data_IF_742641095479
#
_entry.id   IF_742641095479
#
_cell.length_a   1.000
_cell.length_b   1.000
_cell.length_c   1.000
_cell.angle_alpha   90.00
_cell.angle_beta   90.00
_cell.angle_gamma   90.00
#
_symmetry.space_group_name_H-M   'P 1'
#
loop_
_entity.id
_entity.type
_entity.pdbx_description
1 polymer ?
#
# COMPACT_ATOMS: atom_id res chain seq x y z
N UNK A 1 2.01 -13.07 23.04
CA UNK A 1 1.13 -13.04 23.91
C UNK A 1 1.85 -12.69 25.82
N UNK A 2 3.15 -12.97 25.27
CA UNK A 2 4.08 -12.85 26.76
C UNK A 2 4.45 -11.30 27.29
N UNK A 3 4.54 -10.88 25.79
CA UNK A 3 5.57 -9.57 25.80
C UNK A 3 3.81 -8.50 26.49
N UNK A 4 2.72 -8.98 25.47
CA UNK A 4 1.57 -7.93 26.29
C UNK A 4 0.89 -7.95 27.76
N UNK A 5 1.51 -9.24 28.26
CA UNK A 5 1.49 -9.68 29.95
C UNK A 5 2.73 -9.00 30.40
N UNK A 6 3.56 -8.51 30.06
CA UNK A 6 4.75 -8.11 30.94
C UNK A 6 4.83 -6.36 30.88
N UNK A 7 4.23 -5.49 29.80
CA UNK A 7 3.62 -4.48 29.60
C UNK A 7 2.69 -4.44 30.42
N UNK A 8 1.64 -4.88 30.80
CA UNK A 8 0.49 -4.48 31.83
C UNK A 8 1.30 -4.63 33.63
N UNK A 9 2.45 -5.51 33.57
CA UNK A 9 2.66 -5.19 34.78
C UNK A 9 3.62 -4.05 35.46
N UNK A 10 4.33 -3.20 33.85
CA UNK A 10 4.84 -2.39 33.95
C UNK A 10 3.87 -1.27 33.88
N UNK A 11 2.77 -1.41 33.92
CA UNK A 11 1.98 -0.28 34.07
C UNK A 11 2.22 0.75 32.57
N UNK A 12 2.20 0.03 31.76
CA UNK A 12 2.09 0.28 30.20
C UNK A 12 0.82 -0.64 29.39
N UNK A 13 0.08 0.78 28.95
CA UNK A 13 -0.99 0.25 27.51
C UNK A 13 -0.30 -1.11 26.70
N UNK A 14 -1.26 -1.80 26.49
CA UNK A 14 -0.94 -3.03 25.93
C UNK A 14 -2.10 -3.10 24.46
N UNK A 15 -2.71 -2.02 24.08
CA UNK A 15 -3.82 -1.81 23.11
C UNK A 15 -3.05 -2.11 21.84
N UNK A 16 -3.05 -3.38 20.99
CA UNK A 16 -2.21 -3.02 19.49
C UNK A 16 -3.12 -2.38 18.53
N UNK A 17 -2.45 -1.30 18.67
CA UNK A 17 -3.61 -0.03 17.59
C UNK A 17 -2.71 -0.36 15.99
N UNK A 18 -1.85 -0.85 16.29
CA UNK A 18 -1.01 -0.98 14.51
C UNK A 18 0.12 -1.54 14.39
N UNK A 19 0.86 -1.99 13.12
CA UNK A 19 1.98 -2.42 13.48
C UNK A 19 3.20 -1.74 12.51
N UNK A 20 4.10 -1.73 12.47
CA UNK A 20 4.99 -0.84 12.14
C UNK A 20 6.11 -1.75 10.78
N UNK A 21 6.88 -1.01 9.44
CA UNK A 21 6.97 -1.89 8.47
C UNK A 21 8.33 -1.52 8.24
N UNK A 22 9.72 -1.48 8.14
CA UNK A 22 10.97 -0.98 7.56
C UNK A 22 10.64 -1.77 6.39
N UNK A 23 10.66 -0.27 5.36
CA UNK A 23 10.88 -0.37 3.82
C UNK A 23 11.98 0.35 3.39
N UNK A 24 12.55 -0.46 2.20
CA UNK A 24 13.59 0.14 1.38
C UNK A 24 12.82 0.83 0.03
N UNK A 25 13.69 2.57 -0.18
CA UNK A 25 13.26 2.81 -1.65
C UNK A 25 11.50 2.74 -1.85
N UNK A 26 10.79 3.38 -0.97
CA UNK A 26 9.25 3.36 -0.96
C UNK A 26 8.40 1.99 -1.84
N UNK A 27 9.31 0.81 -1.72
CA UNK A 27 8.34 -0.30 -2.30
C UNK A 27 7.70 -1.23 -1.32
N UNK A 28 6.63 -0.71 -0.85
CA UNK A 28 6.00 -1.08 0.51
C UNK A 28 4.89 -1.79 0.19
N UNK A 29 3.92 -1.43 -0.92
CA UNK A 29 2.59 -2.00 -1.34
C UNK A 29 2.62 -3.01 -1.78
N UNK A 30 2.64 -4.26 -1.31
CA UNK A 30 2.63 -5.54 -1.26
C UNK A 30 1.68 -5.92 -0.81
N UNK A 31 0.79 -7.34 -1.54
CA UNK A 31 -0.25 -7.87 -1.09
C UNK A 31 0.22 -9.05 0.15
N UNK A 32 1.04 -8.97 0.77
CA UNK A 32 0.80 -9.06 2.05
C UNK A 32 0.84 -8.37 3.12
N UNK A 33 1.72 -6.78 2.62
CA UNK A 33 0.44 -6.22 3.54
C UNK A 33 -0.76 -5.21 3.45
N UNK A 34 -1.18 -5.63 2.26
CA UNK A 34 -2.89 -4.92 2.38
C UNK A 34 -3.41 -6.00 3.13
N UNK A 35 -3.37 -7.61 3.16
CA UNK A 35 -3.77 -9.01 3.52
C UNK A 35 -3.53 -8.54 5.43
N UNK A 36 -2.27 -7.77 6.02
CA UNK A 36 -1.86 -8.18 6.96
C UNK A 36 -2.92 -6.66 7.58
N UNK A 37 -2.72 -5.65 7.21
CA UNK A 37 -3.44 -4.45 7.60
C UNK A 37 -4.90 -4.42 7.00
N UNK A 38 -5.57 -5.43 6.48
CA UNK A 38 -7.18 -5.97 6.42
C UNK A 38 -7.63 -6.82 7.61
N UNK A 39 -6.89 -7.84 8.50
CA UNK A 39 -6.69 -8.58 9.46
C UNK A 39 -6.62 -7.74 10.44
N UNK A 40 -5.84 -6.83 10.85
CA UNK A 40 -5.61 -5.77 11.64
C UNK A 40 -6.55 -4.56 12.19
N UNK A 41 -7.18 -4.44 10.58
CA UNK A 41 -7.93 -3.75 10.71
C UNK A 41 -9.58 -3.70 10.80
N UNK A 42 -9.34 -5.37 10.55
CA UNK A 42 -11.07 -5.69 11.00
C UNK A 42 -11.17 -6.52 12.54
N UNK A 43 -9.46 -6.41 13.03
CA UNK A 43 -10.35 -6.49 14.78
C UNK A 43 -10.19 -5.75 15.40
N UNK A 44 -9.72 -4.30 14.52
CA UNK A 44 -9.39 -3.00 15.35
C UNK A 44 -9.96 -2.28 14.65
N UNK A 45 -10.87 -1.39 13.78
CA UNK A 45 -11.13 -0.59 12.86
C UNK A 45 -10.05 0.80 12.93
N UNK A 46 -9.71 1.44 13.78
CA UNK A 46 -8.41 2.23 14.02
C UNK A 46 -7.28 1.92 13.79
N UNK A 47 -6.96 0.86 13.42
CA UNK A 47 -5.75 0.07 12.98
C UNK A 47 -4.62 0.98 11.86
N UNK A 48 -3.69 1.42 12.13
CA UNK A 48 -2.59 2.19 11.40
C UNK A 48 -1.04 1.42 10.90
N UNK A 49 -0.72 1.66 10.17
CA UNK A 49 0.39 0.98 9.25
C UNK A 49 1.60 1.71 9.45
N UNK A 50 2.53 2.06 10.34
CA UNK A 50 4.12 2.95 10.35
C UNK A 50 4.89 2.48 9.52
N UNK A 51 5.23 3.43 8.45
CA UNK A 51 6.40 2.79 7.40
C UNK A 51 7.24 3.84 7.93
N UNK A 52 8.57 3.09 7.85
CA UNK A 52 9.52 2.98 8.12
C UNK A 52 10.65 3.31 6.93
N UNK A 53 11.74 4.49 5.99
CA UNK A 53 12.57 4.45 5.58
C UNK A 53 14.07 4.43 5.86
N UNK A 54 14.45 3.89 6.71
CA UNK A 54 16.06 4.16 7.10
C UNK A 54 16.85 4.33 6.52
N UNK A 55 16.40 4.49 4.45
CA UNK A 55 17.57 5.04 3.56
C UNK A 55 17.88 6.53 3.34
N UNK A 56 15.99 6.88 4.13
CA UNK A 56 15.83 8.40 3.30
C UNK A 56 16.21 9.11 4.35
N UNK A 57 15.99 8.31 5.75
CA UNK A 57 16.60 8.61 7.00
C UNK A 57 17.62 8.95 6.96
N UNK A 58 19.27 8.37 6.78
CA UNK A 58 20.11 8.44 6.74
C UNK A 58 20.66 9.38 5.79
N UNK A 59 19.84 9.71 5.01
CA UNK A 59 20.15 11.15 3.96
C UNK A 59 19.84 12.11 4.83
N UNK A 60 18.96 12.28 6.01
CA UNK A 60 19.27 13.32 6.62
C UNK A 60 17.34 13.94 7.31
N UNK A 61 16.96 13.49 6.56
CA UNK A 61 15.01 13.98 6.70
C UNK A 61 14.55 12.33 7.07
N UNK A 62 13.79 12.91 8.08
CA UNK A 62 13.25 11.50 9.02
C UNK A 62 11.51 11.11 7.99
N UNK A 63 11.90 9.82 7.32
CA UNK A 63 10.86 9.47 6.67
C UNK A 63 9.65 7.97 7.09
N UNK A 64 9.14 9.36 7.86
CA UNK A 64 7.59 8.25 8.34
C UNK A 64 6.75 9.04 7.72
N UNK A 65 5.86 7.40 7.18
CA UNK A 65 4.47 7.93 6.70
C UNK A 65 3.72 6.72 7.34
N UNK A 66 2.36 7.36 7.97
CA UNK A 66 1.38 6.81 8.24
C UNK A 66 0.46 6.25 7.32
N UNK A 67 -0.42 5.36 7.27
CA UNK A 67 -1.08 4.59 6.32
C UNK A 67 -2.57 4.34 7.02
N UNK A 68 -3.50 4.51 6.83
CA UNK A 68 -4.71 3.59 6.98
C UNK A 68 -5.45 2.85 5.42
N UNK A 69 -6.01 2.11 5.66
CA UNK A 69 -6.82 1.78 4.79
C UNK A 69 -8.39 2.44 4.64
N UNK A 70 -8.84 2.80 3.24
CA UNK A 70 -10.23 3.34 3.28
C UNK A 70 -11.01 2.37 3.65
N UNK A 71 -12.24 2.82 4.13
CA UNK A 71 -13.44 1.64 4.78
C UNK A 71 -13.90 0.88 3.11
N UNK A 72 -13.57 2.07 2.39
CA UNK A 72 -14.41 1.35 1.34
C UNK A 72 -13.63 0.26 0.45
N UNK A 73 -12.58 -0.09 0.68
CA UNK A 73 -11.48 -0.88 0.43
C UNK A 73 -11.70 -2.35 1.39
N UNK A 74 -11.96 -1.96 2.78
CA UNK A 74 -12.09 -2.77 3.43
C UNK A 74 -13.49 -3.92 3.05
N UNK A 75 -14.46 -3.06 3.03
CA UNK A 75 -15.77 -3.26 2.10
C UNK A 75 -15.87 -4.40 1.30
N UNK A 76 -14.85 -4.30 0.23
CA UNK A 76 -14.45 -5.13 -1.08
C UNK A 76 -13.87 -6.02 -0.57
N UNK A 77 -12.74 -6.09 0.37
CA UNK A 77 -11.99 -7.03 0.80
C UNK A 77 -12.81 -7.96 1.70
N UNK A 78 -14.11 -7.36 2.82
CA UNK A 78 -14.63 -8.50 3.13
C UNK A 78 -15.76 -9.24 2.56
N UNK A 79 -16.19 -9.05 1.84
CA UNK A 79 -16.87 -9.45 0.38
C UNK A 79 -15.91 -10.42 -0.58
N UNK A 80 -14.83 -10.23 -0.40
CA UNK A 80 -13.77 -11.42 -1.42
C UNK A 80 -13.56 -10.75 -2.89
N UNK A 81 -14.71 -10.21 -3.24
CA UNK A 81 -15.13 -9.92 -4.64
C UNK A 81 -14.19 -8.87 -5.39
N UNK A 82 -12.55 -9.28 -5.73
CA UNK A 82 -11.71 -8.87 -6.86
C UNK A 82 -12.36 -9.05 -7.90
N UNK A 83 -13.54 -8.98 -8.16
CA UNK A 83 -14.43 -8.95 -9.75
C UNK A 83 -13.96 -7.56 -10.02
N UNK A 84 -13.71 -7.08 -11.16
CA UNK A 84 -13.93 -5.91 -11.76
C UNK A 84 -15.18 -5.47 -11.83
N UNK A 85 -15.93 -6.04 -11.93
CA UNK A 85 -17.62 -5.52 -11.47
C UNK A 85 -17.52 -4.84 -10.95
N UNK A 86 -17.37 -5.40 -9.42
CA UNK A 86 -17.36 -4.95 -8.25
C UNK A 86 -16.59 -3.88 -7.67
N UNK A 87 -15.19 -3.82 -8.18
CA UNK A 87 -14.25 -3.01 -8.40
C UNK A 87 -14.99 -1.45 -8.97
N UNK A 88 -15.27 -1.81 -10.08
CA UNK A 88 -16.04 -0.57 -10.64
C UNK A 88 -17.79 -0.29 -10.46
N UNK A 89 -18.10 -1.11 -9.32
CA UNK A 89 -19.16 -0.56 -8.90
C UNK A 89 -19.01 0.11 -7.32
N UNK A 90 -17.55 -0.37 -7.05
CA UNK A 90 -16.87 0.34 -5.58
C UNK A 90 -16.39 2.01 -6.16
N UNK A 91 -16.15 1.90 -7.18
CA UNK A 91 -15.79 3.20 -7.84
C UNK A 91 -13.88 3.60 -6.47
N UNK A 92 -13.02 2.81 -6.65
CA UNK A 92 -12.15 2.29 -6.02
C UNK A 92 -10.84 3.01 -6.76
N UNK A 93 -11.06 4.75 -6.54
CA UNK A 93 -9.57 5.15 -7.06
C UNK A 93 -8.26 4.60 -6.72
N UNK A 94 -6.97 4.69 -7.40
CA UNK A 94 -5.48 4.61 -6.77
C UNK A 94 -5.58 5.74 -5.88
N UNK A 95 -6.17 6.61 -5.58
CA UNK A 95 -5.83 7.98 -4.59
C UNK A 95 -6.87 7.66 -3.45
N UNK A 96 -7.72 6.91 -3.50
CA UNK A 96 -8.34 6.40 -2.59
C UNK A 96 -8.17 5.13 -1.56
N UNK A 97 -7.23 4.18 -2.26
CA UNK A 97 -6.71 3.11 -1.42
C UNK A 97 -6.22 3.00 -0.25
N UNK A 98 -5.51 4.07 0.05
CA UNK A 98 -4.68 4.57 1.17
C UNK A 98 -4.82 5.51 1.52
N UNK A 99 -4.91 5.91 2.63
CA UNK A 99 -5.47 7.29 3.51
C UNK A 99 -3.74 7.74 4.51
N UNK A 100 -3.57 8.87 3.98
CA UNK A 100 -2.00 9.57 4.81
C UNK A 100 -2.62 9.78 6.30
N UNK A 101 -2.14 9.38 7.56
CA UNK A 101 -2.45 10.08 8.18
C UNK A 101 -1.17 11.03 8.92
N UNK A 102 -1.46 12.34 9.00
CA UNK A 102 -0.56 12.94 9.53
C UNK A 102 0.25 12.90 10.97
N UNK A 103 1.77 12.51 11.10
CA UNK A 103 2.19 12.44 12.32
C UNK A 103 2.54 13.70 13.19
N UNK A 104 1.92 13.89 14.84
CA UNK A 104 2.61 14.81 15.29
C UNK A 104 2.85 13.93 16.35
N UNK A 105 4.07 14.32 16.72
CA UNK A 105 5.17 13.80 17.66
C UNK A 105 5.53 14.93 18.75
N UNK A 106 4.24 13.95 20.08
CA UNK A 106 4.25 14.93 20.97
C UNK A 106 5.19 14.07 22.15
N UNK A 107 5.85 15.15 22.99
CA UNK A 107 6.70 15.00 23.94
C UNK A 107 6.06 15.28 25.68
N UNK A 108 6.61 14.66 26.62
CA UNK A 108 6.39 14.95 27.83
C UNK A 108 7.58 16.11 28.19
N UNK A 109 7.45 16.99 28.82
CA UNK A 109 8.20 17.64 29.91
C UNK A 109 9.49 17.32 30.25
N UNK A 110 9.03 15.92 31.26
CA UNK A 110 10.72 15.10 31.42
C UNK A 110 11.74 14.36 30.24
N UNK A 111 10.68 14.13 29.15
CA UNK A 111 11.52 13.52 28.37
C UNK A 111 12.26 14.96 27.13
N UNK A 112 11.48 16.02 27.07
CA UNK A 112 12.07 17.50 26.97
C UNK A 112 13.65 17.74 27.98
N UNK A 113 13.31 17.81 29.50
CA UNK A 113 14.32 17.48 30.30
C UNK A 113 15.41 16.97 29.83
N UNK A 114 15.25 15.32 29.84
CA UNK A 114 16.16 14.37 29.37
C UNK A 114 16.80 15.02 27.80
N UNK A 115 16.58 15.21 26.97
CA UNK A 115 16.77 15.99 25.49
C UNK A 115 17.96 16.93 25.46
N UNK A 116 17.64 18.00 26.61
CA UNK A 116 18.46 18.71 27.54
C UNK A 116 19.41 18.61 27.82
N UNK A 117 19.68 17.40 28.90
CA UNK A 117 20.42 16.61 29.28
C UNK A 117 21.46 16.28 28.12
N UNK A 118 21.30 15.11 27.38
CA UNK A 118 21.38 14.51 26.62
C UNK A 118 22.65 15.00 25.27
N UNK A 119 21.97 16.71 24.85
CA UNK A 119 22.42 17.51 24.02
C UNK A 119 23.86 17.91 25.01
N UNK A 120 23.60 18.14 26.07
CA UNK A 120 25.13 18.90 26.96
C UNK A 120 26.11 17.91 26.83
N UNK A 121 26.19 16.41 27.22
CA UNK A 121 26.15 15.13 27.26
C UNK A 121 26.94 14.65 26.05
N UNK A 122 26.22 14.86 25.02
CA UNK A 122 26.95 14.84 23.49
C UNK A 122 27.92 15.61 23.38
N UNK A 123 28.64 15.15 22.70
CA UNK A 123 29.58 15.70 21.39
C UNK A 123 29.01 16.40 20.62
N UNK A 124 29.31 17.55 19.80
CA UNK A 124 28.09 17.90 18.89
C UNK A 124 27.71 16.83 17.69
N UNK A 125 26.53 16.71 17.48
CA UNK A 125 26.17 15.46 16.41
C UNK A 125 26.29 16.39 15.31
N UNK A 126 27.39 16.27 14.47
CA UNK A 126 27.28 16.79 12.88
C UNK A 126 25.98 16.74 12.15
N UNK A 127 25.15 17.31 12.30
CA UNK A 127 23.90 17.39 11.29
C UNK A 127 24.30 17.61 9.49
N UNK A 128 25.34 17.01 9.11
CA UNK A 128 26.19 16.97 7.65
C UNK A 128 25.45 16.83 6.80
N UNK A 129 24.65 15.41 7.08
CA UNK A 129 24.47 14.44 6.25
C UNK A 129 22.88 15.11 5.45
N UNK A 130 21.98 16.42 6.21
CA UNK A 130 21.10 16.91 5.15
C UNK A 130 21.78 17.38 4.25
N UNK A 131 22.79 18.05 4.30
CA UNK A 131 23.40 19.09 3.18
C UNK A 131 24.13 18.30 1.79
N UNK A 132 24.22 16.96 1.99
CA UNK A 132 25.01 15.98 1.11
C UNK A 132 23.76 15.82 -0.12
N UNK A 133 24.79 16.86 -0.96
CA UNK A 133 24.25 16.29 -2.34
C UNK A 133 24.48 15.15 -3.38
N UNK A 134 25.33 14.72 -2.58
CA UNK A 134 25.71 13.52 -3.42
C UNK A 134 24.93 12.36 -2.98
N UNK A 135 23.19 12.36 -3.86
CA UNK A 135 22.47 11.78 -3.72
C UNK A 135 22.73 10.82 -5.59
N UNK A 136 23.40 10.67 -6.37
CA UNK A 136 23.30 10.14 -7.23
C UNK A 136 22.81 8.61 -7.27
N UNK A 137 23.62 8.23 -6.24
CA UNK A 137 23.12 6.34 -6.21
C UNK A 137 21.57 6.08 -6.06
N UNK A 138 21.73 7.27 -5.34
CA UNK A 138 19.98 6.37 -4.36
C UNK A 138 18.90 7.06 -5.52
N UNK A 139 19.15 8.01 -6.14
CA UNK A 139 18.44 8.05 -7.05
C UNK A 139 18.20 7.26 -8.66
N UNK A 140 19.66 6.65 -8.72
CA UNK A 140 19.59 5.73 -9.60
C UNK A 140 19.06 4.36 -9.27
N UNK A 141 19.24 4.33 -7.74
CA UNK A 141 17.95 2.87 -7.77
C UNK A 141 16.74 3.21 -7.17
N UNK A 142 16.22 4.46 -7.52
CA UNK A 142 15.16 4.71 -7.15
C UNK A 142 14.12 4.64 -8.67
N UNK A 143 14.94 5.28 -9.46
CA UNK A 143 14.47 4.74 -10.95
C UNK A 143 14.41 3.65 -11.86
N UNK A 144 15.73 3.02 -11.15
CA UNK A 144 15.66 1.62 -11.48
C UNK A 144 14.66 0.74 -11.19
N UNK A 145 14.06 1.03 -9.55
CA UNK A 145 13.03 0.34 -9.17
C UNK A 145 11.75 1.20 -9.76
N UNK A 146 11.61 2.31 -10.15
CA UNK A 146 9.98 2.55 -11.18
C UNK A 146 9.89 2.58 -12.62
N UNK A 147 11.53 1.99 -13.57
CA UNK A 147 11.61 1.24 -14.39
C UNK A 147 11.09 -0.38 -14.43
N UNK A 148 11.08 -1.34 -13.39
CA UNK A 148 10.85 -2.50 -13.31
C UNK A 148 9.30 -2.28 -13.18
N UNK A 149 8.78 -1.36 -12.11
CA UNK A 149 7.08 -1.28 -12.13
C UNK A 149 6.70 -0.89 -13.56
N UNK A 150 7.23 -0.28 -13.98
CA UNK A 150 6.73 0.42 -15.39
C UNK A 150 6.58 -0.54 -16.46
N UNK A 151 7.37 -1.33 -16.42
CA UNK A 151 8.01 -2.56 -17.62
C UNK A 151 7.04 -3.54 -16.77
N UNK A 152 6.46 -4.14 -15.86
CA UNK A 152 5.78 -4.96 -15.11
C UNK A 152 3.75 -4.29 -15.45
N UNK A 153 3.97 -2.89 -15.35
CA UNK A 153 2.63 -2.76 -16.04
C UNK A 153 2.83 -2.81 -17.72
N UNK A 154 3.50 -2.62 -18.04
CA UNK A 154 3.65 -2.47 -19.66
C UNK A 154 2.86 -4.30 -19.89
N UNK A 155 3.89 -5.06 -19.67
CA UNK A 155 3.14 -6.21 -19.57
C UNK A 155 1.98 -6.64 -19.47
N UNK A 156 1.33 -6.39 -18.46
CA UNK A 156 -0.11 -5.92 -17.84
C UNK A 156 -1.06 -5.00 -18.79
N UNK A 157 -0.69 -4.74 -19.78
CA UNK A 157 -1.32 -3.42 -20.69
C UNK A 157 -1.16 -4.72 -21.69
N UNK A 158 -0.04 -5.59 -22.12
CA UNK A 158 -0.01 -6.54 -23.45
C UNK A 158 -0.93 -7.05 -23.02
N UNK A 159 -1.17 -7.81 -21.61
CA UNK A 159 -2.16 -8.76 -21.45
C UNK A 159 -3.70 -8.61 -21.98
N UNK A 160 -4.15 -6.98 -21.47
CA UNK A 160 -5.27 -6.47 -21.32
C UNK A 160 -5.70 -6.36 -22.12
N UNK A 161 -4.56 -5.92 -23.55
CA UNK A 161 -5.33 -5.92 -24.79
C UNK A 161 -4.97 -6.80 -25.52
N UNK A 162 -4.78 -8.10 -24.85
CA UNK A 162 -4.70 -9.44 -25.64
C UNK A 162 -6.47 -10.06 -25.45
N UNK A 163 -6.37 -10.02 -24.20
CA UNK A 163 -7.87 -9.95 -23.12
C UNK A 163 -8.75 -9.49 -24.21
N UNK A 164 -8.91 -8.15 -24.40
CA UNK A 164 -9.79 -7.17 -25.46
C UNK A 164 -10.16 -7.67 -26.52
N UNK A 165 -9.10 -8.08 -27.35
CA UNK A 165 -9.20 -8.34 -28.83
C UNK A 165 -10.05 -10.19 -28.74
N UNK A 166 -9.14 -10.75 -27.85
CA UNK A 166 -9.93 -12.24 -27.71
C UNK A 166 -11.28 -12.32 -27.49
N UNK A 167 -11.95 -11.20 -26.21
CA UNK A 167 -13.36 -10.95 -25.86
C UNK A 167 -14.11 -10.17 -27.51
N UNK A 168 -13.37 -9.47 -27.99
CA UNK A 168 -14.56 -8.90 -29.25
C UNK A 168 -14.45 -10.04 -30.24
N UNK A 169 -13.51 -10.75 -30.57
CA UNK A 169 -13.49 -11.76 -31.61
C UNK A 169 -14.83 -13.12 -31.43
N UNK A 170 -14.71 -13.35 -29.87
CA UNK A 170 -15.61 -14.54 -29.29
C UNK A 170 -17.16 -13.76 -29.61
N UNK A 171 -17.20 -12.21 -28.96
CA UNK A 171 -18.49 -11.57 -28.90
C UNK A 171 -18.78 -11.63 -30.28
N UNK A 172 -18.09 -11.14 -31.57
CA UNK A 172 -18.31 -11.52 -33.36
C UNK A 172 -18.87 -12.92 -33.50
N UNK A 173 -17.85 -13.98 -33.11
CA UNK A 173 -18.40 -15.21 -33.14
C UNK A 173 -19.48 -15.69 -32.86
N UNK A 174 -19.85 -15.48 -31.46
CA UNK A 174 -21.23 -15.85 -30.80
C UNK A 174 -22.35 -15.30 -31.52
N UNK A 175 -22.37 -13.57 -32.34
CA UNK A 175 -23.33 -12.92 -32.63
C UNK A 175 -23.14 -13.57 -34.13
N UNK A 176 -22.16 -14.42 -34.83
CA UNK A 176 -22.46 -14.86 -36.17
C UNK A 176 -23.06 -16.07 -36.03
N UNK A 177 -22.89 -17.22 -35.15
CA UNK A 177 -23.47 -18.64 -34.77
C UNK A 177 -24.89 -18.32 -34.37
N UNK A 178 -25.05 -17.16 -33.30
CA UNK A 178 -26.49 -16.69 -33.30
C UNK A 178 -27.41 -16.24 -34.20
N UNK A 179 -26.95 -16.08 -35.24
CA UNK A 179 -27.75 -15.23 -36.64
C UNK A 179 -27.76 -16.73 -37.19
N UNK A 180 -26.94 -17.45 -37.35
CA UNK A 180 -26.75 -18.50 -38.74
C UNK A 180 -27.82 -19.46 -37.92
N UNK A 181 -27.47 -20.38 -36.51
CA UNK A 181 -28.44 -20.74 -35.49
C UNK A 181 -30.21 -20.18 -35.69
N UNK A 182 -29.97 -18.93 -36.10
CA UNK A 182 -31.80 -18.62 -35.98
C UNK A 182 -31.92 -18.49 -37.78
N UNK A 183 -31.31 -18.47 -38.66
CA UNK A 183 -31.63 -19.20 -40.10
C UNK A 183 -32.04 -20.18 -40.04
N UNK A 184 -31.27 -21.51 -39.71
CA UNK A 184 -32.01 -22.72 -39.92
C UNK A 184 -33.21 -23.24 -39.12
N UNK A 185 -33.35 -22.76 -38.07
CA UNK A 185 -34.97 -22.61 -37.44
C UNK A 185 -35.87 -22.42 -38.13
N UNK A 186 -35.67 -21.19 -39.26
CA UNK A 186 -36.56 -20.69 -40.05
C UNK A 186 -36.87 -22.05 -41.27
N UNK A 187 -35.62 -22.47 -41.14
CA UNK A 187 -35.89 -23.02 -42.61
C UNK A 187 -36.34 -25.08 -42.83
N UNK A 188 -36.45 -25.09 -41.37
CA UNK A 188 -37.14 -26.41 -40.85
C UNK A 188 -38.26 -26.40 -40.54
N UNK A 189 -39.12 -25.39 -40.74
CA UNK A 189 -40.70 -25.21 -40.61
C UNK A 189 -41.67 -24.74 -42.00
N UNK A 190 -40.65 -25.24 -43.39
CA UNK A 190 -40.97 -24.83 -44.33
C UNK A 190 -41.38 -26.64 -45.20
#
# INVERSE_FOLDING_TARGET
MEMMRSLRHVNIDHLHVGWYQSTYYGSFVTRALLDSQFSYQHAIEESVVLIYDPIKTAQGSLSLKAYRLTPKLMEVCKEKDFSPEALKKGNITFEHMFEEVPIVIKNSHLINVLMWELEKKSAVADKHELLSLASSNHLGKNLQLLMDRVDEMSQDIVKYNTYMRNTSKQQQQKHQVGVTGKFDIHRIHF
#
